data_IF_173112037517
#
_entry.id   IF_173112037517
#
_cell.length_a   1.000
_cell.length_b   1.000
_cell.length_c   1.000
_cell.angle_alpha   90.00
_cell.angle_beta   90.00
_cell.angle_gamma   90.00
#
_symmetry.space_group_name_H-M   'P 1'
#
loop_
_entity.id
_entity.type
_entity.pdbx_description
1 polymer ?
#
# COMPACT_ATOMS: atom_id res chain seq x y z
N UNK A 1 -47.33 46.20 -20.34
CA UNK A 1 -46.39 45.92 -19.15
C UNK A 1 -45.04 46.99 -19.23
N UNK A 2 -44.93 47.41 -17.97
CA UNK A 2 -43.86 48.95 -18.06
C UNK A 2 -42.53 48.64 -18.09
N UNK A 3 -42.26 49.97 -18.81
CA UNK A 3 -40.05 49.51 -19.03
C UNK A 3 -39.96 49.15 -18.02
N UNK A 4 -40.13 49.56 -16.68
CA UNK A 4 -39.88 49.62 -15.36
C UNK A 4 -39.36 47.99 -15.01
N UNK A 5 -40.48 47.00 -15.45
CA UNK A 5 -40.76 46.00 -15.28
C UNK A 5 -39.51 44.77 -15.96
N UNK A 6 -39.31 45.75 -17.02
CA UNK A 6 -38.11 44.74 -17.58
C UNK A 6 -37.06 45.54 -17.55
N UNK A 7 -36.39 46.34 -16.63
CA UNK A 7 -35.40 46.90 -16.27
C UNK A 7 -35.06 46.03 -14.82
N UNK A 8 -36.01 45.95 -13.88
CA UNK A 8 -36.50 45.18 -12.92
C UNK A 8 -35.47 43.64 -13.42
N UNK A 9 -36.08 43.27 -14.40
CA UNK A 9 -35.89 41.43 -14.41
C UNK A 9 -33.94 41.59 -15.20
N UNK A 10 -33.85 42.74 -15.95
CA UNK A 10 -32.41 42.50 -16.50
C UNK A 10 -31.47 43.01 -15.02
N UNK A 11 -31.83 43.79 -14.09
CA UNK A 11 -31.09 43.89 -13.07
C UNK A 11 -30.68 42.29 -12.24
N UNK A 12 -31.63 41.89 -12.32
CA UNK A 12 -31.79 40.40 -11.39
C UNK A 12 -30.61 39.71 -12.28
N UNK A 13 -31.35 39.75 -13.54
CA UNK A 13 -30.77 38.77 -14.73
C UNK A 13 -29.30 38.73 -14.14
N UNK A 14 -28.27 39.80 -14.93
CA UNK A 14 -27.09 40.32 -14.51
C UNK A 14 -26.34 39.82 -12.92
N UNK A 15 -27.23 40.34 -12.10
CA UNK A 15 -26.45 39.83 -10.81
C UNK A 15 -26.56 38.18 -10.69
N UNK A 16 -27.83 37.09 -10.99
CA UNK A 16 -27.43 36.33 -10.91
C UNK A 16 -26.56 35.57 -11.87
N UNK A 17 -26.19 36.26 -13.37
CA UNK A 17 -24.94 35.14 -14.23
C UNK A 17 -23.43 35.58 -12.94
N UNK A 18 -23.52 37.30 -12.37
CA UNK A 18 -22.30 37.16 -11.98
C UNK A 18 -22.34 36.54 -10.36
N UNK A 19 -23.60 36.15 -9.91
CA UNK A 19 -23.17 35.31 -9.08
C UNK A 19 -23.28 33.88 -8.70
N UNK A 20 -23.23 33.15 -10.08
CA UNK A 20 -22.49 31.98 -10.16
C UNK A 20 -20.96 31.61 -10.33
N UNK A 21 -20.34 32.46 -10.57
CA UNK A 21 -18.81 32.58 -10.58
C UNK A 21 -18.42 32.75 -8.79
N UNK A 22 -19.38 33.54 -8.29
CA UNK A 22 -19.12 33.83 -7.05
C UNK A 22 -19.59 32.50 -5.75
N UNK A 23 -20.29 31.77 -6.75
CA UNK A 23 -20.89 30.31 -5.92
C UNK A 23 -20.04 29.67 -5.83
N UNK A 24 -19.21 29.22 -6.98
CA UNK A 24 -17.88 28.80 -7.69
C UNK A 24 -16.61 28.66 -6.36
N UNK A 25 -16.29 29.99 -6.29
CA UNK A 25 -15.38 30.52 -5.04
C UNK A 25 -15.63 30.21 -3.74
N UNK A 26 -16.79 30.10 -2.90
CA UNK A 26 -17.50 29.67 -2.34
C UNK A 26 -17.45 28.39 -1.73
N UNK A 27 -17.74 27.82 -2.63
CA UNK A 27 -17.83 26.06 -2.38
C UNK A 27 -16.12 25.88 -2.94
N UNK A 28 -15.30 26.59 -3.21
CA UNK A 28 -14.29 26.35 -2.89
C UNK A 28 -12.97 26.36 -2.14
N UNK A 29 -13.47 27.63 -1.74
CA UNK A 29 -13.24 28.05 -0.08
C UNK A 29 -13.50 27.31 1.11
N UNK A 30 -14.91 26.92 0.97
CA UNK A 30 -15.23 25.41 2.18
C UNK A 30 -14.79 24.44 1.91
N UNK A 31 -14.22 23.89 0.89
CA UNK A 31 -14.16 22.64 0.73
C UNK A 31 -12.19 22.95 0.85
N UNK A 32 -11.77 24.11 0.67
CA UNK A 32 -10.44 24.41 1.47
C UNK A 32 -10.21 24.18 2.54
N UNK A 33 -11.52 24.87 3.95
CA UNK A 33 -11.34 24.96 4.79
C UNK A 33 -11.80 23.66 5.59
N UNK A 34 -12.43 22.84 5.05
CA UNK A 34 -12.59 21.47 5.09
C UNK A 34 -11.36 20.46 5.62
N UNK A 35 -10.44 20.37 4.05
CA UNK A 35 -9.33 19.86 4.09
C UNK A 35 -8.34 20.45 5.07
N UNK A 36 -8.49 21.49 5.30
CA UNK A 36 -7.22 21.78 6.49
C UNK A 36 -7.69 21.96 7.92
N UNK A 37 -9.23 21.76 8.17
CA UNK A 37 -9.55 20.97 9.46
C UNK A 37 -9.25 19.72 9.47
N UNK A 38 -9.37 19.20 8.40
CA UNK A 38 -9.28 17.42 8.41
C UNK A 38 -7.35 17.31 8.80
N UNK A 39 -6.20 18.06 8.23
CA UNK A 39 -5.41 17.62 8.31
C UNK A 39 -4.93 18.26 9.97
N UNK A 40 -5.49 19.30 10.03
CA UNK A 40 -5.50 19.30 11.73
C UNK A 40 -5.60 18.26 12.67
N UNK A 41 -6.85 17.58 12.30
CA UNK A 41 -7.09 16.76 12.99
C UNK A 41 -6.47 15.63 12.73
N UNK A 42 -5.80 15.52 11.94
CA UNK A 42 -4.79 14.63 11.62
C UNK A 42 -3.33 14.39 12.68
N UNK A 43 -2.80 15.50 12.62
CA UNK A 43 -1.99 15.85 13.28
C UNK A 43 -1.80 15.60 14.90
N UNK A 44 -3.48 16.31 15.16
CA UNK A 44 -4.07 15.76 16.90
C UNK A 44 -3.69 14.52 17.23
N UNK A 45 -3.99 13.84 16.20
CA UNK A 45 -4.48 11.83 16.33
C UNK A 45 -2.76 11.81 16.21
N UNK A 46 -2.03 12.23 15.67
CA UNK A 46 -0.98 12.13 15.73
C UNK A 46 -0.27 12.37 16.73
N UNK A 47 -0.35 13.73 17.64
CA UNK A 47 0.43 13.68 18.88
C UNK A 47 -0.22 12.80 19.87
N UNK A 48 -1.35 12.53 19.61
CA UNK A 48 -1.88 11.65 21.11
C UNK A 48 -0.97 10.49 20.89
N UNK A 49 -0.76 10.00 19.55
CA UNK A 49 -0.01 8.56 19.60
C UNK A 49 1.56 8.52 20.28
N UNK A 50 1.79 9.77 19.65
CA UNK A 50 3.08 9.83 20.22
C UNK A 50 3.66 10.72 22.04
N UNK A 51 3.01 11.44 22.10
CA UNK A 51 2.66 11.88 23.62
C UNK A 51 1.98 10.81 24.84
N UNK A 52 2.06 9.61 24.50
CA UNK A 52 1.97 8.62 25.71
C UNK A 52 3.65 8.42 26.32
N UNK A 53 3.43 9.07 27.90
CA UNK A 53 5.00 8.65 28.32
C UNK A 53 5.26 7.41 28.79
N UNK A 54 5.37 6.66 27.85
CA UNK A 54 6.20 5.62 28.30
C UNK A 54 7.46 5.59 28.10
N UNK A 55 8.32 6.14 29.26
CA UNK A 55 10.09 6.28 29.80
C UNK A 55 10.48 5.11 28.59
N UNK A 56 11.02 5.73 27.58
CA UNK A 56 12.83 4.95 27.23
C UNK A 56 12.63 6.61 26.00
N UNK A 57 13.75 7.09 25.97
CA UNK A 57 14.09 7.71 25.57
C UNK A 57 15.06 7.27 24.25
N UNK A 58 14.15 7.63 22.66
CA UNK A 58 15.00 7.53 21.88
C UNK A 58 14.22 8.85 21.01
N UNK A 59 14.94 9.73 20.59
CA UNK A 59 14.80 11.43 19.22
C UNK A 59 13.78 10.60 18.09
N UNK A 60 13.10 12.03 17.93
CA UNK A 60 12.32 12.16 17.00
C UNK A 60 12.99 12.31 15.78
N UNK A 61 13.31 10.99 14.84
CA UNK A 61 13.18 11.09 13.32
C UNK A 61 11.90 10.98 12.91
N UNK A 62 11.75 11.73 11.85
CA UNK A 62 10.94 12.42 10.82
C UNK A 62 10.98 10.76 9.98
N UNK A 63 9.74 10.35 9.56
CA UNK A 63 9.71 9.03 9.27
C UNK A 63 9.51 9.40 7.73
N UNK A 64 10.27 9.56 7.10
CA UNK A 64 11.33 8.89 5.43
C UNK A 64 11.45 7.58 5.81
N UNK A 65 10.67 7.01 4.90
CA UNK A 65 10.28 5.20 4.80
C UNK A 65 11.53 5.14 4.26
N UNK A 66 12.12 4.39 5.71
CA UNK A 66 13.68 3.52 5.89
C UNK A 66 13.24 2.06 6.51
N UNK A 67 13.02 1.30 6.14
CA UNK A 67 12.92 0.03 6.74
C UNK A 67 14.25 -0.46 7.55
N UNK A 68 14.07 -0.49 8.46
CA UNK A 68 14.95 -0.89 10.22
C UNK A 68 15.68 -1.82 9.75
N UNK A 69 16.72 -1.96 8.98
CA UNK A 69 18.28 -3.02 8.88
C UNK A 69 18.28 -2.92 10.79
N UNK A 70 18.15 -4.36 11.21
CA UNK A 70 18.51 -4.85 12.43
C UNK A 70 20.05 -4.53 12.14
N UNK A 71 20.50 -3.29 12.99
CA UNK A 71 21.94 -4.05 13.37
C UNK A 71 22.22 -4.48 14.62
N UNK A 72 22.22 -5.78 14.39
CA UNK A 72 23.12 -6.87 15.14
C UNK A 72 24.70 -7.15 15.01
N UNK A 73 25.44 -6.19 15.98
CA UNK A 73 26.55 -6.74 15.82
C UNK A 73 27.05 -8.02 16.06
N UNK A 74 27.75 -8.99 14.90
CA UNK A 74 28.78 -10.07 15.99
C UNK A 74 29.49 -10.99 14.57
N UNK A 75 30.74 -11.04 15.08
CA UNK A 75 31.49 -11.87 14.08
C UNK A 75 32.15 -11.88 12.96
N UNK A 76 33.41 -10.94 13.10
CA UNK A 76 34.88 -11.93 12.67
C UNK A 76 35.02 -11.67 11.08
N UNK A 77 35.45 -10.81 10.48
CA UNK A 77 36.12 -11.02 9.00
C UNK A 77 37.13 -11.71 9.04
N UNK A 78 37.12 -13.14 8.54
CA UNK A 78 38.15 -13.76 7.81
C UNK A 78 37.97 -15.22 7.00
N UNK A 79 38.18 -14.75 5.42
CA UNK A 79 38.00 -14.67 4.29
C UNK A 79 37.85 -16.59 4.47
N UNK A 80 37.02 -16.96 3.38
CA UNK A 80 37.06 -17.66 3.08
C UNK A 80 35.79 -18.49 1.75
N UNK A 81 36.22 -18.66 0.54
CA UNK A 81 35.47 -18.98 -0.67
C UNK A 81 34.25 -18.84 -0.41
N UNK A 82 33.35 -19.06 -1.26
CA UNK A 82 32.39 -19.33 -1.88
C UNK A 82 31.26 -20.51 -1.52
N UNK A 83 29.63 -20.04 -1.35
CA UNK A 83 28.42 -20.35 -1.45
C UNK A 83 27.46 -19.82 -2.03
N UNK A 84 26.42 -19.92 -2.68
CA UNK A 84 25.09 -18.80 -2.70
C UNK A 84 24.89 -18.49 -1.45
N UNK A 85 24.81 -16.93 -0.96
CA UNK A 85 24.37 -16.25 -0.04
C UNK A 85 22.89 -16.82 0.48
N UNK A 86 22.90 -17.31 1.71
CA UNK A 86 21.71 -17.65 2.25
C UNK A 86 21.22 -16.41 2.30
N UNK A 87 20.72 -15.48 1.86
CA UNK A 87 19.94 -14.07 2.03
C UNK A 87 18.96 -14.49 3.30
N UNK A 88 19.68 -14.68 4.92
CA UNK A 88 18.62 -14.75 5.66
C UNK A 88 17.87 -13.49 5.99
N UNK A 89 17.20 -13.37 5.20
CA UNK A 89 15.58 -12.44 5.22
C UNK A 89 14.84 -13.24 6.23
N UNK A 90 14.95 -12.95 7.72
CA UNK A 90 13.94 -12.73 8.79
C UNK A 90 12.41 -12.34 8.08
N UNK A 91 11.58 -12.60 7.14
CA UNK A 91 10.35 -11.96 6.68
C UNK A 91 9.23 -12.44 8.13
N UNK A 92 8.95 -11.46 8.21
CA UNK A 92 7.50 -11.37 9.08
C UNK A 92 6.39 -11.53 8.47
N UNK A 93 6.00 -12.76 8.11
CA UNK A 93 4.95 -12.79 7.04
C UNK A 93 3.46 -12.41 8.41
N UNK A 94 3.79 -12.77 9.24
CA UNK A 94 2.15 -12.44 10.12
C UNK A 94 2.22 -10.90 10.10
N UNK A 95 2.92 -10.19 10.33
CA UNK A 95 2.93 -9.00 10.28
C UNK A 95 2.59 -8.59 8.69
N UNK A 96 2.67 -9.07 7.36
CA UNK A 96 2.44 -8.48 6.10
C UNK A 96 1.05 -9.20 5.52
N UNK A 97 0.62 -10.45 6.33
CA UNK A 97 -0.52 -10.75 6.09
C UNK A 97 -1.66 -9.97 6.61
N UNK A 98 -1.20 -9.83 8.22
CA UNK A 98 -2.36 -8.58 9.10
C UNK A 98 -2.08 -7.17 8.58
N UNK A 99 -1.73 -7.12 7.53
CA UNK A 99 -1.73 -5.59 7.19
C UNK A 99 -1.97 -5.63 6.06
N UNK A 100 -2.51 -6.68 5.15
CA UNK A 100 -3.30 -6.86 3.45
C UNK A 100 -4.41 -7.77 3.95
N UNK A 101 -5.72 -6.77 4.08
CA UNK A 101 -7.16 -7.27 4.46
C UNK A 101 -7.72 -7.52 3.02
N UNK A 102 -7.33 -7.31 2.34
CA UNK A 102 -7.82 -7.36 0.86
C UNK A 102 -7.15 -8.74 0.54
N UNK A 103 -6.14 -9.54 0.54
CA UNK A 103 -5.28 -10.79 1.12
C UNK A 103 -4.78 -10.96 -0.67
N UNK A 104 -4.04 -9.60 -1.03
CA UNK A 104 -3.09 -9.19 -2.20
C UNK A 104 -2.11 -10.10 -2.33
N UNK A 105 -1.32 -10.13 -1.42
CA UNK A 105 -0.25 -10.83 -1.00
C UNK A 105 -0.57 -12.29 -1.16
N UNK A 106 -1.75 -12.80 -0.89
CA UNK A 106 -2.04 -14.00 -1.39
C UNK A 106 -2.39 -14.20 -2.55
N UNK A 107 -2.87 -13.60 -3.27
CA UNK A 107 -3.37 -13.37 -4.71
C UNK A 107 -2.54 -13.21 -5.41
N UNK A 108 -1.28 -12.25 -5.34
CA UNK A 108 0.04 -11.93 -5.75
C UNK A 108 1.00 -13.80 -5.97
N UNK A 109 1.30 -14.16 -4.80
CA UNK A 109 1.56 -15.55 -4.98
C UNK A 109 1.25 -16.65 -5.44
N UNK A 110 -0.08 -16.64 -5.41
CA UNK A 110 -0.58 -17.59 -6.08
C UNK A 110 -1.03 -17.09 -8.10
N UNK A 111 -0.47 -15.82 -8.36
CA UNK A 111 -0.47 -15.62 -9.57
C UNK A 111 1.05 -15.94 -9.83
N UNK A 112 2.18 -15.63 -9.49
CA UNK A 112 3.04 -16.10 -9.79
C UNK A 112 3.77 -17.42 -9.71
N UNK A 113 2.88 -18.30 -9.11
CA UNK A 113 3.01 -19.80 -8.78
C UNK A 113 1.94 -20.33 -10.03
N UNK A 114 1.10 -19.74 -10.25
CA UNK A 114 0.69 -20.00 -11.71
C UNK A 114 1.28 -19.76 -13.25
N UNK A 115 2.18 -18.59 -12.94
CA UNK A 115 3.14 -18.63 -13.84
C UNK A 115 4.36 -19.11 -13.71
N UNK A 116 4.69 -20.03 -13.21
CA UNK A 116 5.69 -20.86 -12.55
C UNK A 116 5.80 -21.69 -14.49
N UNK A 117 4.74 -21.19 -15.26
CA UNK A 117 4.53 -22.32 -16.51
C UNK A 117 5.22 -21.82 -17.06
N UNK A 118 5.32 -20.21 -17.67
CA UNK A 118 5.45 -19.22 -18.62
C UNK A 118 6.63 -18.46 -18.65
N UNK A 119 7.92 -18.75 -17.83
CA UNK A 119 9.19 -18.22 -17.69
C UNK A 119 8.90 -17.33 -16.96
N UNK A 120 9.61 -17.51 -15.38
CA UNK A 120 9.39 -16.21 -14.51
C UNK A 120 10.93 -15.10 -14.62
N UNK A 121 10.56 -14.18 -14.15
CA UNK A 121 12.19 -13.35 -14.08
C UNK A 121 12.36 -13.62 -12.74
N UNK A 122 13.84 -13.37 -12.87
CA UNK A 122 14.76 -13.34 -11.95
C UNK A 122 14.13 -12.64 -10.10
N UNK A 123 13.24 -11.86 -10.82
CA UNK A 123 12.88 -10.61 -9.29
C UNK A 123 11.74 -12.08 -9.02
N UNK A 124 10.90 -12.17 -9.39
CA UNK A 124 9.57 -13.51 -8.97
C UNK A 124 10.11 -14.48 -8.75
N UNK A 125 11.27 -15.44 -9.37
CA UNK A 125 11.99 -16.65 -8.69
C UNK A 125 12.32 -16.27 -7.32
N UNK A 126 13.20 -15.18 -7.04
CA UNK A 126 13.54 -14.86 -5.74
C UNK A 126 12.26 -15.00 -4.57
N UNK A 127 11.27 -13.99 -5.15
CA UNK A 127 10.48 -13.67 -4.23
C UNK A 127 9.58 -15.39 -3.62
N UNK A 128 9.24 -15.85 -5.12
CA UNK A 128 8.95 -17.65 -4.47
C UNK A 128 9.76 -18.33 -3.76
N UNK A 129 11.45 -18.09 -3.88
CA UNK A 129 12.29 -18.81 -3.21
C UNK A 129 12.17 -18.37 -1.43
N UNK A 130 11.60 -17.07 -1.37
CA UNK A 130 11.79 -16.51 0.03
C UNK A 130 10.18 -17.15 0.60
N UNK A 131 9.49 -17.49 0.16
CA UNK A 131 8.28 -18.09 0.55
C UNK A 131 8.25 -19.82 0.36
N UNK A 132 8.74 -20.12 -0.23
CA UNK A 132 9.37 -21.86 -0.01
C UNK A 132 10.23 -22.19 0.99
N UNK A 133 10.79 -21.39 1.40
CA UNK A 133 11.80 -21.73 3.12
C UNK A 133 11.58 -20.38 4.12
N UNK A 134 10.57 -20.91 4.52
CA UNK A 134 10.35 -19.58 5.52
C UNK A 134 11.11 -20.11 7.00
N UNK A 135 11.67 -19.11 7.51
CA UNK A 135 12.41 -19.26 8.79
C UNK A 135 11.40 -19.88 10.16
N UNK A 136 10.46 -19.56 10.35
CA UNK A 136 9.18 -19.93 11.20
C UNK A 136 7.91 -20.57 10.47
N UNK A 137 7.74 -21.99 10.70
CA UNK A 137 6.81 -22.40 10.70
C UNK A 137 5.09 -21.71 11.45
N UNK A 138 4.18 -20.87 11.18
CA UNK A 138 3.18 -20.09 11.53
C UNK A 138 2.12 -20.32 10.36
N UNK A 139 0.99 -19.76 10.86
CA UNK A 139 -0.45 -19.35 9.95
C UNK A 139 -0.45 -18.95 8.83
N UNK A 140 0.46 -17.67 8.94
CA UNK A 140 0.73 -17.11 7.68
C UNK A 140 1.31 -17.94 6.55
N UNK A 141 2.31 -18.33 6.73
CA UNK A 141 3.50 -19.62 6.30
C UNK A 141 2.75 -20.23 5.36
N UNK A 142 1.46 -21.16 6.62
CA UNK A 142 0.84 -22.05 6.05
C UNK A 142 -0.27 -21.73 4.29
N UNK A 143 -0.86 -19.93 5.18
CA UNK A 143 -1.62 -19.76 4.07
C UNK A 143 -1.42 -19.02 2.44
N UNK A 144 0.42 -18.72 2.87
CA UNK A 144 0.74 -18.45 1.74
C UNK A 144 1.28 -19.76 0.73
N UNK A 145 1.72 -21.00 1.58
CA UNK A 145 1.91 -22.48 1.09
C UNK A 145 0.85 -23.01 0.21
N UNK A 146 -0.67 -22.75 0.48
CA UNK A 146 -1.89 -23.29 0.20
C UNK A 146 -1.89 -22.00 -1.03
N UNK A 147 -1.74 -20.65 -0.62
CA UNK A 147 -1.69 -20.09 -2.51
C UNK A 147 -0.61 -20.45 -3.12
N UNK A 148 0.63 -20.95 -3.01
CA UNK A 148 1.55 -21.58 -3.95
C UNK A 148 0.93 -22.39 -4.78
N UNK A 149 0.66 -23.87 -3.72
CA UNK A 149 0.09 -25.09 -4.13
C UNK A 149 -0.86 -24.98 -4.79
N UNK A 150 -2.12 -24.06 -4.92
CA UNK A 150 -3.39 -23.65 -5.38
C UNK A 150 -2.97 -22.77 -6.97
N UNK A 151 -2.24 -21.64 -6.84
CA UNK A 151 -1.51 -21.47 -8.28
C UNK A 151 -0.70 -22.70 -9.19
N UNK A 152 0.22 -23.65 -8.53
CA UNK A 152 0.70 -24.71 -9.45
C UNK A 152 -0.44 -25.49 -10.19
N UNK A 153 -1.75 -25.47 -8.81
CA UNK A 153 -2.35 -26.37 -9.30
C UNK A 153 -3.46 -26.16 -10.95
N UNK A 154 -3.65 -24.73 -10.28
CA UNK A 154 -4.78 -23.83 -11.52
C UNK A 154 -3.92 -23.52 -12.71
N UNK A 155 -3.00 -23.28 -13.08
CA UNK A 155 -1.71 -22.74 -14.16
C UNK A 155 -2.56 -21.75 -15.01
N UNK A 156 -3.26 -21.27 -14.35
CA UNK A 156 -4.07 -19.91 -14.80
C UNK A 156 -3.89 -18.87 -13.72
N UNK A 157 -3.84 -17.48 -14.38
CA UNK A 157 -3.83 -16.28 -13.64
C UNK A 157 -5.11 -16.07 -12.92
N UNK A 158 -5.87 -16.09 -13.89
CA UNK A 158 -7.73 -15.81 -13.82
C UNK A 158 -8.06 -16.71 -12.42
N UNK A 159 -7.64 -18.18 -12.57
CA UNK A 159 -8.09 -18.71 -11.30
C UNK A 159 -7.91 -18.04 -10.17
N UNK A 160 -6.85 -17.80 -10.08
CA UNK A 160 -6.02 -16.91 -8.34
C UNK A 160 -6.74 -15.75 -8.28
N UNK A 161 -6.89 -15.23 -9.21
CA UNK A 161 -7.94 -13.53 -9.35
C UNK A 161 -9.16 -14.31 -8.82
N UNK A 162 -9.59 -14.98 -9.46
CA UNK A 162 -11.19 -15.24 -8.96
C UNK A 162 -11.51 -15.84 -7.48
N UNK A 163 -10.15 -16.65 -6.96
CA UNK A 163 -10.15 -17.37 -6.06
C UNK A 163 -9.88 -15.82 -4.89
N UNK A 164 -9.15 -14.93 -4.87
CA UNK A 164 -8.65 -14.08 -4.35
C UNK A 164 -9.42 -12.88 -4.76
N UNK A 165 -11.00 -12.96 -5.09
CA UNK A 165 -11.54 -11.64 -5.69
C UNK A 165 -11.47 -9.96 -4.98
N UNK A 166 -11.42 -10.26 -3.84
CA UNK A 166 -11.64 -8.90 -3.16
C UNK A 166 -9.78 -8.27 -3.35
N UNK A 167 -8.57 -8.97 -3.97
CA UNK A 167 -8.03 -8.19 -4.74
C UNK A 167 -7.84 -7.58 -5.88
N UNK A 168 -7.75 -6.35 -6.09
CA UNK A 168 -8.04 -5.85 -8.00
C UNK A 168 -7.16 -5.94 -8.57
N UNK A 169 -5.37 -6.02 -8.37
CA UNK A 169 -4.28 -6.52 -8.80
C UNK A 169 -4.01 -7.86 -9.42
N UNK A 170 -3.58 -7.55 -10.47
CA UNK A 170 -3.03 -8.57 -11.22
C UNK A 170 -1.42 -8.40 -11.01
N UNK A 171 -0.97 -9.64 -11.21
CA UNK A 171 0.46 -10.05 -10.96
C UNK A 171 1.64 -9.13 -11.50
N UNK A 172 1.68 -8.09 -12.79
CA UNK A 172 2.38 -7.36 -13.67
C UNK A 172 1.73 -6.49 -12.19
N UNK A 173 0.72 -5.75 -12.30
CA UNK A 173 0.82 -4.28 -11.90
C UNK A 173 1.46 -4.34 -9.97
N UNK A 174 0.94 -5.53 -9.33
CA UNK A 174 1.91 -6.14 -8.58
C UNK A 174 3.55 -5.88 -8.23
N UNK A 175 4.15 -6.47 -9.62
CA UNK A 175 4.95 -6.16 -9.83
C UNK A 175 5.81 -4.82 -9.75
N UNK A 176 5.11 -4.42 -10.59
CA UNK A 176 5.26 -2.69 -11.17
C UNK A 176 5.48 -1.97 -9.81
N UNK A 177 4.53 -2.41 -8.93
CA UNK A 177 4.54 -1.70 -7.76
C UNK A 177 5.84 -2.13 -6.76
N UNK A 178 6.18 -3.18 -6.94
CA UNK A 178 7.45 -3.30 -5.95
C UNK A 178 8.64 -3.63 -6.64
N UNK A 179 8.99 -3.04 -7.74
CA UNK A 179 10.14 -2.67 -8.42
C UNK A 179 9.70 -0.67 -8.67
N UNK A 180 9.29 -0.16 -7.95
CA UNK A 180 9.18 1.35 -7.65
C UNK A 180 9.71 1.46 -6.56
N UNK A 181 9.55 0.90 -5.71
CA UNK A 181 10.03 0.70 -4.43
C UNK A 181 11.37 0.15 -3.54
#
# INVERSE_FOLDING_TARGET
MTVWLKSITLLIAIGYAKAQHFLHFVILGAFGLIGLWLLNALIKDVDKLFNKPSAVLTKPKLFFVKRSIVEDNVYNANNSLQEPHHIDLNVDWKRILTSDPLGCVQSFICQLAAKETEALSKTESVILRLIKSPNQENWATKRLNFAVNYGKEAQKLIACQKYYSYCPYAVDTMMNIIKFF
#
